data_IF_258472257137
#
_entry.id   IF_258472257137
#
_cell.length_a   1.000
_cell.length_b   1.000
_cell.length_c   1.000
_cell.angle_alpha   90.00
_cell.angle_beta   90.00
_cell.angle_gamma   90.00
#
_symmetry.space_group_name_H-M   'P 1'
#
loop_
_entity.id
_entity.type
_entity.pdbx_description
1 polymer ?
#
# COMPACT_ATOMS: atom_id res chain seq x y z
N UNK A 1 4.21 -27.77 -0.03
CA UNK A 1 3.80 -26.22 0.04
C UNK A 1 4.74 -26.03 1.00
N UNK A 2 5.53 -25.40 0.13
CA UNK A 2 6.71 -24.50 0.95
C UNK A 2 6.53 -23.33 0.69
N UNK A 3 5.61 -22.37 1.04
CA UNK A 3 6.03 -21.17 1.52
C UNK A 3 7.08 -20.03 1.93
N UNK A 4 7.60 -19.94 0.60
CA UNK A 4 8.13 -19.02 0.93
C UNK A 4 8.28 -17.64 2.38
N UNK A 5 9.45 -17.98 3.10
CA UNK A 5 9.49 -17.19 3.84
C UNK A 5 10.07 -16.02 3.46
N UNK A 6 9.87 -15.41 3.01
CA UNK A 6 10.03 -14.18 2.90
C UNK A 6 10.48 -13.19 4.12
N UNK A 7 11.85 -13.27 4.75
CA UNK A 7 12.21 -12.64 6.52
C UNK A 7 12.62 -11.86 5.39
N UNK A 8 12.07 -10.40 5.98
CA UNK A 8 12.60 -9.36 5.92
C UNK A 8 14.26 -9.01 6.17
N UNK A 9 14.92 -8.73 5.44
CA UNK A 9 16.31 -8.57 5.82
C UNK A 9 16.12 -7.13 7.16
N UNK A 10 16.93 -7.75 7.64
CA UNK A 10 17.57 -6.69 9.12
C UNK A 10 17.52 -5.35 8.40
N UNK A 11 18.06 -4.73 7.74
CA UNK A 11 18.42 -3.54 7.08
C UNK A 11 17.35 -2.75 6.34
N UNK A 12 16.28 -3.64 5.70
CA UNK A 12 14.82 -3.00 5.09
C UNK A 12 13.83 -3.17 6.54
N UNK A 13 14.35 -3.98 7.64
CA UNK A 13 13.74 -3.34 9.07
C UNK A 13 14.07 -2.23 9.91
N UNK A 14 15.38 -1.78 9.81
CA UNK A 14 15.80 -0.32 9.99
C UNK A 14 14.80 0.68 9.50
N UNK A 15 15.71 0.70 8.09
CA UNK A 15 15.23 1.54 7.24
C UNK A 15 13.67 1.96 7.60
N UNK A 16 12.72 0.94 7.79
CA UNK A 16 11.12 1.60 7.98
C UNK A 16 11.18 1.64 9.89
N UNK A 17 11.57 1.13 10.65
CA UNK A 17 11.75 2.13 12.00
C UNK A 17 12.61 3.74 12.50
N UNK A 18 13.36 3.65 11.06
CA UNK A 18 13.80 5.11 10.87
C UNK A 18 13.25 5.95 10.39
N UNK A 19 11.93 5.61 9.00
CA UNK A 19 11.27 6.35 8.54
C UNK A 19 10.04 6.28 9.40
N UNK A 20 9.57 5.34 10.25
CA UNK A 20 8.29 5.55 11.56
C UNK A 20 9.09 6.83 12.22
N UNK A 21 10.13 6.63 12.79
CA UNK A 21 10.36 7.73 14.33
C UNK A 21 10.45 8.82 13.05
N UNK A 22 11.34 9.27 11.87
CA UNK A 22 10.87 10.65 11.22
C UNK A 22 9.44 11.09 10.82
N UNK A 23 8.70 9.99 10.58
CA UNK A 23 7.46 10.58 10.30
C UNK A 23 6.69 11.01 11.68
N UNK A 24 6.53 9.89 13.10
CA UNK A 24 6.27 10.76 13.91
C UNK A 24 6.87 12.59 14.75
N UNK A 25 8.05 12.57 14.26
CA UNK A 25 8.68 13.92 14.40
C UNK A 25 7.95 14.65 13.41
N UNK A 26 8.34 14.23 12.32
CA UNK A 26 7.86 15.58 11.07
C UNK A 26 6.15 16.01 11.05
N UNK A 27 5.16 15.12 11.62
CA UNK A 27 3.80 15.22 11.14
C UNK A 27 3.16 15.10 12.85
N UNK A 28 3.95 14.55 13.91
CA UNK A 28 3.16 15.08 14.89
C UNK A 28 4.43 15.76 16.48
N UNK A 29 4.87 15.92 15.98
CA UNK A 29 6.46 16.67 16.68
C UNK A 29 6.77 15.89 17.93
N UNK A 30 6.68 14.42 17.73
CA UNK A 30 6.75 13.81 18.92
C UNK A 30 7.97 12.80 18.45
N UNK A 31 8.83 12.79 19.29
CA UNK A 31 10.17 12.09 18.85
C UNK A 31 9.80 10.50 19.94
N UNK A 32 10.69 9.77 19.13
CA UNK A 32 10.13 7.93 19.07
C UNK A 32 11.58 7.57 18.83
N UNK A 33 12.51 6.82 19.82
CA UNK A 33 13.77 6.61 19.85
C UNK A 33 13.41 5.04 18.97
N UNK A 34 14.64 4.85 18.40
CA UNK A 34 15.17 3.65 17.55
C UNK A 34 14.73 2.43 18.58
N UNK A 35 15.27 2.30 19.72
CA UNK A 35 14.81 1.16 20.64
C UNK A 35 13.09 0.85 20.79
N UNK A 36 12.74 1.99 20.89
CA UNK A 36 11.08 1.54 21.31
C UNK A 36 10.41 1.32 20.17
N UNK A 37 10.50 2.40 18.52
CA UNK A 37 10.22 1.98 17.76
C UNK A 37 9.93 0.64 17.38
N UNK A 38 12.08 -0.08 17.18
CA UNK A 38 11.78 -1.82 16.61
C UNK A 38 11.49 -2.61 17.95
N UNK A 39 11.06 -2.26 19.16
CA UNK A 39 10.48 -3.32 20.07
C UNK A 39 8.73 -3.11 19.24
N UNK A 40 8.41 -1.99 19.40
CA UNK A 40 7.16 -1.86 18.88
C UNK A 40 6.75 -2.62 17.40
N UNK A 41 7.30 -2.38 16.73
CA UNK A 41 7.24 -3.07 15.30
C UNK A 41 6.95 -4.56 15.68
N UNK A 42 8.31 -5.12 16.17
CA UNK A 42 8.43 -6.64 16.08
C UNK A 42 7.30 -6.91 17.39
N UNK A 43 6.56 -6.25 18.33
CA UNK A 43 5.72 -7.00 18.65
C UNK A 43 4.66 -7.19 18.31
N UNK A 44 4.11 -5.79 17.77
CA UNK A 44 2.80 -5.26 16.89
C UNK A 44 2.59 -6.32 15.82
N UNK A 45 3.36 -6.59 14.86
CA UNK A 45 3.56 -7.58 13.82
C UNK A 45 2.93 -8.89 13.62
N UNK A 46 3.95 -9.21 15.16
CA UNK A 46 3.25 -10.37 15.73
C UNK A 46 2.13 -10.84 16.40
N UNK A 47 1.57 -9.65 17.13
CA UNK A 47 0.36 -9.71 17.32
C UNK A 47 -0.71 -9.82 16.66
N UNK A 48 -0.45 -8.39 15.00
CA UNK A 48 -1.28 -8.80 14.46
C UNK A 48 -1.50 -10.53 13.49
N UNK A 49 -0.84 -10.34 13.24
CA UNK A 49 -0.56 -11.70 12.44
C UNK A 49 -1.39 -12.96 13.23
N UNK A 50 -0.97 -12.97 14.41
CA UNK A 50 -1.87 -13.85 15.48
C UNK A 50 -3.18 -14.22 15.61
N UNK A 51 -4.01 -12.50 15.44
CA UNK A 51 -4.98 -12.06 15.79
C UNK A 51 -5.79 -12.60 14.62
N UNK A 52 -5.08 -12.13 13.43
CA UNK A 52 -5.93 -11.98 12.21
C UNK A 52 -5.86 -12.89 11.37
N UNK A 53 -4.52 -13.19 11.50
CA UNK A 53 -4.33 -14.95 10.28
C UNK A 53 -3.77 -14.31 9.43
N UNK A 54 -3.58 -12.93 9.14
CA UNK A 54 -3.16 -12.46 7.84
C UNK A 54 -1.73 -12.23 8.09
N UNK A 55 -0.52 -12.58 7.14
CA UNK A 55 0.46 -11.65 7.00
C UNK A 55 0.94 -10.61 6.57
N UNK A 56 1.46 -9.59 7.77
CA UNK A 56 2.02 -8.38 7.55
C UNK A 56 2.90 -8.94 5.79
N UNK A 57 3.21 -7.99 5.09
CA UNK A 57 3.41 -7.45 3.70
C UNK A 57 3.34 -5.99 3.26
N UNK A 58 3.67 -5.76 1.43
CA UNK A 58 3.87 -4.46 1.52
C UNK A 58 2.38 -3.76 1.16
N UNK A 59 1.33 -4.44 1.84
CA UNK A 59 -0.21 -3.84 1.34
C UNK A 59 -0.73 -3.91 2.81
N UNK A 60 0.28 -3.65 4.32
CA UNK A 60 0.17 -3.97 5.46
C UNK A 60 1.03 -2.68 5.91
N UNK A 61 0.58 -1.65 6.24
CA UNK A 61 1.30 -1.04 7.27
C UNK A 61 0.61 -0.95 8.59
N UNK A 62 1.63 -1.20 9.66
CA UNK A 62 0.88 -1.24 11.05
C UNK A 62 0.96 0.07 11.55
N UNK A 63 0.55 0.56 12.66
CA UNK A 63 0.98 1.41 13.60
C UNK A 63 1.45 3.21 13.34
N UNK A 64 0.55 3.24 12.01
CA UNK A 64 1.03 4.66 11.45
C UNK A 64 -0.11 5.67 12.36
N UNK A 65 1.18 6.62 12.50
CA UNK A 65 0.24 7.68 13.92
C UNK A 65 -1.18 8.26 12.70
N UNK A 66 -2.63 8.90 13.20
CA UNK A 66 -3.17 8.79 13.04
C UNK A 66 -3.11 10.27 12.44
N UNK A 67 -2.74 11.01 11.05
CA UNK A 67 -2.62 12.11 10.45
C UNK A 67 -4.19 12.54 10.76
N UNK A 68 -4.19 13.89 10.88
CA UNK A 68 -5.26 14.84 11.21
C UNK A 68 -5.66 15.07 9.61
N UNK A 69 -6.93 15.40 9.75
CA UNK A 69 -7.36 16.14 8.24
C UNK A 69 -6.55 17.72 8.14
N UNK A 70 -6.63 17.97 6.74
CA UNK A 70 -5.87 19.43 6.54
C UNK A 70 -6.85 20.52 7.20
N UNK A 71 -6.29 21.30 8.16
CA UNK A 71 -6.99 22.34 9.03
C UNK A 71 -7.43 21.61 10.19
N UNK A 72 -6.81 20.53 10.64
CA UNK A 72 -7.42 19.82 12.52
C UNK A 72 -6.03 19.47 12.98
N UNK A 73 -5.97 19.82 14.33
CA UNK A 73 -4.74 19.81 14.82
C UNK A 73 -4.49 18.45 14.76
N UNK A 74 -3.17 17.95 14.99
CA UNK A 74 -2.67 16.39 14.98
C UNK A 74 -3.74 15.66 16.63
N UNK A 75 -4.24 14.83 15.73
CA UNK A 75 -5.00 13.66 16.26
C UNK A 75 -4.24 12.82 17.31
N UNK A 76 -3.02 12.76 17.07
CA UNK A 76 -2.55 11.21 17.87
C UNK A 76 -2.44 12.12 19.49
N UNK A 77 -3.54 11.22 20.04
CA UNK A 77 -3.71 11.42 21.45
C UNK A 77 -2.65 10.31 22.33
N UNK A 78 -1.69 10.81 22.57
CA UNK A 78 -0.80 9.91 23.75
C UNK A 78 -1.61 10.47 24.92
N UNK A 79 -1.51 8.72 25.82
CA UNK A 79 -1.99 8.77 27.19
C UNK A 79 -0.83 8.27 28.00
N UNK A 80 -0.14 9.06 28.48
CA UNK A 80 0.54 8.29 29.40
C UNK A 80 -0.01 7.41 30.67
N UNK A 81 0.12 6.09 31.07
CA UNK A 81 0.06 5.59 32.47
C UNK A 81 0.56 4.08 32.67
N UNK A 82 -0.09 3.42 33.79
CA UNK A 82 0.67 1.63 33.75
C UNK A 82 0.26 1.42 32.20
N UNK A 83 -0.96 1.60 31.48
CA UNK A 83 -0.98 1.37 30.21
C UNK A 83 -1.02 2.61 29.19
N UNK A 84 0.13 2.70 29.05
CA UNK A 84 0.41 3.93 28.24
C UNK A 84 -0.47 3.63 26.46
N UNK A 85 -0.90 4.38 25.58
CA UNK A 85 -1.49 4.21 24.12
C UNK A 85 -1.37 5.63 23.65
N UNK A 86 -1.86 5.50 22.51
CA UNK A 86 -1.87 6.45 21.57
C UNK A 86 -2.92 6.11 20.55
N UNK A 87 -3.57 6.45 19.76
CA UNK A 87 -4.60 6.66 18.40
C UNK A 87 -3.84 6.10 17.24
N UNK A 88 -3.66 5.35 16.27
CA UNK A 88 -3.41 5.25 15.70
C UNK A 88 -3.93 4.67 14.22
N UNK A 89 -3.72 4.45 13.02
CA UNK A 89 -4.21 3.97 12.35
C UNK A 89 -2.94 2.20 11.20
N UNK A 90 -4.55 1.22 11.10
CA UNK A 90 -3.69 0.25 10.23
C UNK A 90 -3.80 0.46 8.70
N UNK A 91 -3.06 0.70 8.02
CA UNK A 91 -3.47 0.58 6.61
C UNK A 91 -3.44 -0.79 6.31
N UNK A 92 -4.66 -1.29 5.51
CA UNK A 92 -4.56 -2.03 4.94
C UNK A 92 -4.93 -2.02 3.09
N UNK A 93 -4.48 -2.98 2.32
CA UNK A 93 -4.94 -2.30 0.93
C UNK A 93 -5.77 -1.32 0.86
N UNK A 94 -4.69 -0.17 1.24
CA UNK A 94 -5.76 1.73 1.12
C UNK A 94 -6.61 1.66 1.30
N UNK A 95 -7.07 0.92 2.70
CA UNK A 95 -7.60 1.56 3.99
C UNK A 95 -7.27 1.73 4.46
N UNK A 96 -7.65 2.69 5.23
CA UNK A 96 -7.41 3.41 6.90
C UNK A 96 -7.87 2.65 7.76
N UNK A 97 -7.76 2.33 9.00
CA UNK A 97 -8.62 1.35 10.29
C UNK A 97 -7.55 2.14 11.32
N UNK A 98 -8.95 3.07 11.78
CA UNK A 98 -8.40 3.12 13.12
C UNK A 98 -8.19 2.41 14.42
N UNK A 99 -7.31 2.20 15.17
CA UNK A 99 -6.80 1.26 16.22
C UNK A 99 -6.23 2.05 17.20
N UNK A 100 -5.87 1.69 18.57
CA UNK A 100 -5.08 1.91 19.46
C UNK A 100 -4.21 1.38 19.87
N UNK A 101 -2.91 1.65 19.63
CA UNK A 101 -1.68 1.35 20.12
C UNK A 101 -1.73 1.22 21.47
N UNK A 102 -1.41 -0.13 22.56
CA UNK A 102 -1.70 0.33 23.81
C UNK A 102 -0.30 -0.25 24.38
N UNK A 103 0.40 0.13 25.73
CA UNK A 103 1.56 -0.68 25.92
C UNK A 103 1.77 -0.49 27.62
N UNK A 104 2.49 -1.38 28.00
CA UNK A 104 2.48 -1.70 29.76
C UNK A 104 3.81 -2.47 29.75
N UNK A 105 4.49 -1.95 31.26
CA UNK A 105 5.62 -2.82 31.42
C UNK A 105 5.20 -3.90 32.31
N UNK A 106 5.90 -4.79 32.94
CA UNK A 106 5.89 -5.55 33.74
C UNK A 106 6.45 -5.40 35.05
N UNK A 107 7.74 -4.52 34.84
CA UNK A 107 8.53 -3.91 36.08
C UNK A 107 7.22 -2.68 36.80
N UNK A 108 6.44 -2.00 36.00
CA UNK A 108 5.82 -0.75 36.65
C UNK A 108 6.35 0.60 36.08
N UNK A 109 7.37 0.19 35.41
CA UNK A 109 7.76 1.48 34.59
C UNK A 109 6.89 1.92 33.64
N UNK A 110 6.71 3.37 33.61
CA UNK A 110 5.63 3.90 32.77
C UNK A 110 7.16 4.39 31.54
N UNK A 111 7.01 3.57 30.41
CA UNK A 111 7.97 3.89 29.46
C UNK A 111 7.30 4.61 28.70
N UNK A 112 8.27 6.07 28.11
CA UNK A 112 7.77 7.18 27.19
C UNK A 112 8.21 6.36 25.81
N UNK A 113 7.72 7.16 24.49
CA UNK A 113 8.63 7.05 23.75
C UNK A 113 10.01 6.86 23.20
N UNK A 114 10.13 8.30 23.46
CA UNK A 114 11.73 9.23 23.48
C UNK A 114 12.48 8.09 24.14
N UNK A 115 12.20 7.03 25.43
CA UNK A 115 13.06 6.98 25.98
C UNK A 115 14.24 5.82 25.82
N UNK A 116 15.24 5.53 25.96
CA UNK A 116 16.60 4.93 24.43
C UNK A 116 16.86 3.91 24.90
N UNK A 117 16.67 3.39 26.65
CA UNK A 117 16.96 2.33 27.50
C UNK A 117 15.59 1.36 27.51
N UNK A 118 15.02 1.16 26.70
CA UNK A 118 13.61 0.25 26.40
C UNK A 118 14.98 -1.15 26.85
N UNK A 119 13.77 -1.85 27.57
CA UNK A 119 13.62 -3.29 27.40
C UNK A 119 12.50 -4.36 26.54
N UNK A 120 13.12 -4.28 25.85
CA UNK A 120 11.99 -4.96 24.94
C UNK A 120 11.04 -6.19 25.72
N UNK A 121 11.68 -6.59 26.79
CA UNK A 121 11.22 -8.27 27.31
C UNK A 121 10.71 -7.19 28.52
N UNK A 122 10.66 -6.50 29.13
CA UNK A 122 9.53 -5.65 30.28
C UNK A 122 8.70 -5.97 29.61
N UNK A 123 8.52 -4.64 28.41
CA UNK A 123 7.80 -3.86 27.78
C UNK A 123 6.87 -4.65 26.89
N UNK A 124 5.14 -4.88 26.77
CA UNK A 124 4.46 -5.45 26.03
C UNK A 124 3.36 -4.74 25.25
N UNK A 125 3.31 -4.80 24.05
CA UNK A 125 2.17 -3.53 23.19
C UNK A 125 1.40 -4.78 22.67
N UNK A 126 0.50 -3.89 22.40
CA UNK A 126 -0.99 -4.87 21.49
C UNK A 126 -1.49 -3.72 20.72
N UNK A 127 -2.71 -4.12 20.06
CA UNK A 127 -3.57 -3.12 19.29
C UNK A 127 -5.00 -3.49 20.02
N UNK A 128 -5.58 -2.45 20.22
CA UNK A 128 -6.91 -2.41 20.43
C UNK A 128 -8.09 -2.16 19.22
N UNK A 129 -9.57 -2.34 19.13
CA UNK A 129 -10.41 -1.92 17.86
C UNK A 129 -9.65 -2.53 16.43
N UNK A 130 -9.11 -3.61 16.35
CA UNK A 130 -8.62 -4.43 15.68
C UNK A 130 -10.33 -5.07 14.87
N UNK A 131 -10.19 -4.91 13.59
CA UNK A 131 -11.45 -6.00 12.76
C UNK A 131 -11.24 -6.73 11.65
N UNK A 132 -10.07 -8.26 12.29
CA UNK A 132 -10.07 -9.11 10.58
C UNK A 132 -10.84 -9.43 10.00
N UNK A 133 -12.19 -9.02 10.34
CA UNK A 133 -13.55 -9.34 9.21
C UNK A 133 -12.92 -8.38 7.77
N UNK A 134 -13.08 -7.26 8.63
CA UNK A 134 -13.02 -6.24 7.79
C UNK A 134 -11.50 -6.00 7.31
N UNK A 135 -10.74 -6.67 7.78
CA UNK A 135 -9.20 -6.14 7.34
C UNK A 135 -9.23 -7.85 5.96
N UNK A 136 -9.38 -8.89 5.85
CA UNK A 136 -9.69 -10.05 5.12
C UNK A 136 -10.41 -9.57 3.78
N UNK A 137 -11.36 -8.82 4.18
CA UNK A 137 -12.64 -8.03 3.12
C UNK A 137 -11.70 -7.18 2.30
N UNK A 138 -11.16 -5.63 2.47
CA UNK A 138 -10.46 -5.43 2.27
C UNK A 138 -8.67 -5.81 1.46
N UNK A 139 -8.13 -6.24 1.55
CA UNK A 139 -6.99 -7.98 1.36
C UNK A 139 -8.00 -8.72 -0.23
N UNK A 140 -9.31 -9.31 0.30
CA UNK A 140 -9.70 -9.55 -1.05
C UNK A 140 -10.91 -9.18 -1.41
N UNK A 141 -10.84 -7.94 -1.97
CA UNK A 141 -12.42 -7.20 -2.07
C UNK A 141 -13.11 -8.22 -3.31
N UNK A 142 -14.18 -8.64 -2.83
CA UNK A 142 -15.26 -9.65 -3.63
C UNK A 142 -15.92 -7.68 -4.47
N UNK A 143 -15.63 -7.32 -5.26
CA UNK A 143 -16.50 -6.04 -6.04
C UNK A 143 -16.05 -6.30 -7.29
N UNK A 144 -17.22 -6.79 -8.06
CA UNK A 144 -17.17 -6.37 -9.34
C UNK A 144 -16.78 -5.09 -9.84
N UNK A 145 -15.84 -4.66 -10.21
CA UNK A 145 -15.42 -3.37 -10.57
C UNK A 145 -15.95 -2.63 -11.74
N UNK A 146 -16.50 -1.37 -11.29
CA UNK A 146 -17.40 -0.48 -12.15
C UNK A 146 -17.03 -0.47 -13.65
N UNK A 147 -16.29 -1.24 -14.07
CA UNK A 147 -16.13 -0.78 -15.83
C UNK A 147 -16.12 -2.48 -16.04
N UNK A 148 -17.08 -2.73 -17.28
CA UNK A 148 -17.67 -3.44 -18.10
C UNK A 148 -16.43 -3.21 -19.64
N UNK A 149 -15.53 -4.33 -19.93
CA UNK A 149 -15.09 -4.04 -21.45
C UNK A 149 -15.91 -4.98 -22.25
N UNK A 150 -16.15 -3.95 -23.25
CA UNK A 150 -17.18 -4.71 -24.42
C UNK A 150 -16.65 -5.28 -25.04
N UNK A 151 -15.89 -6.65 -25.51
CA UNK A 151 -15.33 -7.23 -26.08
C UNK A 151 -13.76 -6.73 -26.51
N UNK A 152 -12.41 -6.58 -26.04
CA UNK A 152 -11.33 -5.69 -26.31
C UNK A 152 -10.54 -6.09 -27.27
N UNK A 153 -10.93 -7.18 -28.05
CA UNK A 153 -9.96 -7.64 -28.91
C UNK A 153 -8.41 -8.48 -28.70
N UNK A 154 -8.61 -8.45 -27.37
CA UNK A 154 -7.27 -9.39 -26.36
C UNK A 154 -7.92 -10.21 -25.45
N UNK A 155 -7.58 -10.71 -25.31
CA UNK A 155 -7.39 -11.51 -24.11
C UNK A 155 -7.06 -10.56 -22.27
N UNK A 156 -8.15 -10.59 -22.11
CA UNK A 156 -7.98 -9.78 -20.66
C UNK A 156 -7.86 -10.68 -19.35
N UNK A 157 -6.56 -10.61 -18.89
CA UNK A 157 -6.23 -11.46 -17.08
C UNK A 157 -6.11 -10.61 -15.94
N UNK A 158 -7.29 -10.25 -15.43
CA UNK A 158 -6.98 -9.83 -13.91
C UNK A 158 -6.68 -10.57 -12.90
N UNK A 159 -5.76 -10.27 -12.62
CA UNK A 159 -5.26 -11.05 -11.12
C UNK A 159 -5.78 -10.34 -9.91
N UNK A 160 -4.98 -9.02 -10.14
CA UNK A 160 -5.37 -7.91 -8.72
C UNK A 160 -5.19 -6.57 -9.45
N UNK A 161 -6.30 -5.79 -8.35
CA UNK A 161 -6.15 -4.44 -9.24
C UNK A 161 -5.49 -3.34 -7.68
N UNK A 162 -4.27 -2.66 -8.18
CA UNK A 162 -3.78 -2.01 -6.64
C UNK A 162 -3.60 -0.93 -7.42
N UNK A 163 -3.24 0.69 -6.58
CA UNK A 163 -2.98 1.47 -6.83
C UNK A 163 -1.42 1.58 -7.87
N UNK A 164 -0.63 0.82 -6.93
CA UNK A 164 0.48 0.37 -7.87
C UNK A 164 -0.03 -0.86 -8.00
N UNK A 165 0.56 -1.01 -9.60
CA UNK A 165 0.45 -2.16 -10.35
C UNK A 165 1.24 -2.35 -11.70
N UNK A 166 1.59 -3.41 -11.93
CA UNK A 166 2.44 -4.00 -12.99
C UNK A 166 0.73 -4.68 -13.95
N UNK A 167 1.67 -4.67 -14.82
CA UNK A 167 0.56 -4.71 -16.15
C UNK A 167 1.27 -5.17 -17.54
N UNK A 168 1.71 -6.39 -17.47
CA UNK A 168 2.14 -6.98 -19.03
C UNK A 168 1.23 -7.45 -20.22
N UNK A 169 1.18 -6.42 -21.34
CA UNK A 169 0.52 -6.46 -22.70
C UNK A 169 1.68 -7.45 -23.57
N UNK A 170 1.05 -8.50 -23.99
CA UNK A 170 2.10 -9.15 -24.98
C UNK A 170 1.56 -8.63 -26.40
N UNK A 171 2.12 -8.65 -27.96
CA UNK A 171 2.74 -8.07 -28.83
C UNK A 171 2.68 -8.79 -29.76
N UNK A 172 1.86 -9.17 -30.99
CA UNK A 172 1.83 -9.42 -32.07
C UNK A 172 3.65 -9.59 -32.50
N UNK A 173 3.82 -10.12 -33.37
CA UNK A 173 5.83 -10.33 -34.10
C UNK A 173 6.08 -8.94 -34.80
N UNK A 174 5.10 -8.29 -35.16
CA UNK A 174 4.77 -7.12 -36.00
C UNK A 174 4.70 -5.38 -35.47
N UNK A 175 4.72 -5.96 -34.00
CA UNK A 175 4.02 -4.72 -33.36
C UNK A 175 5.18 -3.74 -32.85
N UNK A 176 5.10 -2.56 -33.31
CA UNK A 176 6.12 -1.38 -32.71
C UNK A 176 5.75 -1.08 -31.28
N UNK A 177 6.40 -1.83 -30.72
CA UNK A 177 6.43 -1.99 -28.89
C UNK A 177 6.46 -0.46 -28.63
N UNK A 178 7.71 0.30 -29.17
CA UNK A 178 8.01 1.48 -28.72
C UNK A 178 6.88 2.93 -28.86
N UNK A 179 6.19 2.44 -29.83
CA UNK A 179 5.57 3.19 -30.63
C UNK A 179 3.76 2.67 -29.65
N UNK A 180 3.53 1.59 -28.96
CA UNK A 180 2.40 1.83 -28.19
C UNK A 180 2.63 2.12 -26.90
N UNK A 181 4.43 2.31 -26.43
CA UNK A 181 4.47 2.79 -25.03
C UNK A 181 4.73 4.29 -24.70
N UNK A 182 4.89 4.79 -25.86
CA UNK A 182 4.37 6.19 -26.06
C UNK A 182 3.07 6.56 -26.68
N UNK A 183 2.21 5.96 -26.80
CA UNK A 183 0.78 6.18 -26.82
C UNK A 183 0.13 6.04 -25.84
N UNK A 184 0.84 5.18 -24.94
CA UNK A 184 0.46 5.01 -23.52
C UNK A 184 0.69 5.73 -22.86
N UNK A 185 2.21 6.83 -22.40
CA UNK A 185 2.36 8.06 -22.16
C UNK A 185 1.76 9.28 -22.39
N UNK A 186 1.41 9.15 -24.08
CA UNK A 186 0.60 10.08 -23.74
C UNK A 186 -1.25 9.93 -23.85
N UNK A 187 -1.67 8.63 -23.24
CA UNK A 187 -2.75 8.51 -22.39
C UNK A 187 -3.06 9.20 -21.45
N UNK A 188 -1.92 8.71 -20.48
CA UNK A 188 -1.88 9.29 -19.01
C UNK A 188 -1.22 10.83 -18.88
N UNK A 189 -0.66 11.37 -19.99
CA UNK A 189 -0.67 12.81 -20.36
C UNK A 189 -2.00 13.47 -20.17
N UNK A 190 -2.98 12.71 -21.45
CA UNK A 190 -4.29 13.79 -21.73
C UNK A 190 -5.08 13.04 -20.70
N UNK A 191 -5.29 12.20 -19.79
CA UNK A 191 -6.03 11.55 -18.47
C UNK A 191 -5.77 12.79 -17.48
N UNK A 192 -4.92 13.24 -17.25
CA UNK A 192 -4.48 14.18 -16.18
C UNK A 192 -5.24 15.28 -16.47
N UNK A 193 -4.68 16.00 -17.44
CA UNK A 193 -4.52 17.20 -18.05
C UNK A 193 -6.38 17.14 -18.12
N UNK A 194 -6.92 16.18 -18.53
CA UNK A 194 -8.76 16.44 -18.69
C UNK A 194 -9.34 16.20 -17.11
N UNK A 195 -8.80 15.42 -16.08
CA UNK A 195 -8.60 15.22 -14.82
C UNK A 195 -8.90 16.64 -13.91
N UNK A 196 -7.72 17.39 -14.18
CA UNK A 196 -7.05 18.42 -13.76
C UNK A 196 -8.12 19.84 -13.90
N UNK A 197 -8.59 19.53 -15.50
CA UNK A 197 -9.54 20.70 -16.05
C UNK A 197 -11.37 20.58 -15.30
N UNK A 198 -11.45 19.20 -15.04
CA UNK A 198 -12.77 18.86 -14.23
C UNK A 198 -12.48 19.19 -12.35
N UNK A 199 -11.79 19.70 -11.65
CA UNK A 199 -11.30 20.04 -10.66
C UNK A 199 -10.83 18.97 -10.13
N UNK A 200 -10.27 18.10 -10.60
CA UNK A 200 -9.28 16.66 -10.22
C UNK A 200 -10.56 15.26 -9.77
N UNK A 201 -11.13 15.66 -9.91
CA UNK A 201 -12.76 14.48 -9.85
C UNK A 201 -12.84 13.20 -10.13
N UNK A 202 -11.77 12.77 -11.29
CA UNK A 202 -11.36 11.67 -11.78
C UNK A 202 -10.23 11.29 -11.53
N UNK A 203 -9.70 12.20 -10.67
CA UNK A 203 -7.85 11.29 -10.20
C UNK A 203 -7.24 11.90 -10.59
N UNK A 204 -5.85 11.61 -10.51
CA UNK A 204 -4.55 11.75 -11.76
C UNK A 204 -3.25 10.25 -11.35
N UNK A 205 -3.16 9.94 -12.41
CA UNK A 205 -2.18 9.13 -12.44
C UNK A 205 -0.69 9.87 -11.75
N UNK A 206 -0.21 8.63 -11.13
CA UNK A 206 0.97 9.62 -10.63
C UNK A 206 2.29 9.38 -11.07
N UNK A 207 2.64 7.95 -11.27
CA UNK A 207 3.34 7.57 -12.88
C UNK A 207 3.16 6.53 -13.20
N UNK A 208 4.34 6.15 -14.11
CA UNK A 208 4.31 5.27 -15.43
C UNK A 208 5.65 5.25 -15.67
N UNK A 209 6.33 3.70 -16.12
CA UNK A 209 7.57 3.54 -16.56
C UNK A 209 6.86 2.36 -17.17
N UNK A 210 7.50 2.09 -18.39
CA UNK A 210 7.84 0.89 -19.48
C UNK A 210 8.76 0.24 -19.68
N UNK A 211 8.59 -1.03 -19.87
CA UNK A 211 9.69 -1.60 -20.46
C UNK A 211 9.61 -2.52 -21.32
N UNK A 212 9.82 -3.04 -22.77
CA UNK A 212 9.93 -3.46 -23.56
C UNK A 212 10.91 -4.65 -23.17
N UNK A 213 10.21 -6.11 -23.67
CA UNK A 213 11.24 -7.17 -23.51
C UNK A 213 10.37 -8.13 -24.73
N UNK A 214 11.00 -8.26 -25.75
CA UNK A 214 11.11 -9.49 -26.77
C UNK A 214 9.31 -8.91 -27.19
N UNK A 215 8.68 -10.02 -27.10
CA UNK A 215 6.77 -9.31 -27.39
C UNK A 215 6.62 -9.03 -26.49
N UNK A 216 6.53 -8.15 -25.55
CA UNK A 216 6.28 -7.78 -24.23
C UNK A 216 6.23 -6.61 -23.88
N UNK A 217 5.09 -5.72 -23.36
CA UNK A 217 5.59 -4.64 -22.91
C UNK A 217 5.32 -4.62 -21.37
N UNK A 218 6.00 -4.42 -20.51
CA UNK A 218 5.69 -4.63 -19.23
C UNK A 218 5.62 -3.05 -18.52
N UNK A 219 4.34 -2.76 -17.76
CA UNK A 219 4.09 -1.42 -17.40
C UNK A 219 4.26 -1.64 -16.14
N UNK A 220 4.96 -0.83 -14.99
CA UNK A 220 5.14 -0.45 -13.93
C UNK A 220 4.21 0.70 -13.43
N UNK A 221 2.79 1.02 -13.41
CA UNK A 221 1.47 2.16 -12.91
C UNK A 221 0.94 2.27 -11.44
N UNK A 222 1.79 3.74 -11.31
CA UNK A 222 0.91 3.96 -9.89
C UNK A 222 -0.27 4.81 -10.11
N UNK A 223 -1.35 4.13 -10.57
CA UNK A 223 -2.85 4.53 -10.74
C UNK A 223 -3.03 6.14 -9.77
N UNK A 224 -2.46 6.67 -8.86
CA UNK A 224 -2.39 7.09 -7.91
C UNK A 224 -4.08 7.43 -7.17
N UNK A 225 -5.09 8.93 -6.99
CA UNK A 225 -5.91 8.94 -7.12
C UNK A 225 -6.82 8.53 -7.93
N UNK A 226 -6.62 8.40 -9.52
CA UNK A 226 -7.11 7.88 -10.77
C UNK A 226 -7.59 6.14 -10.69
N UNK A 227 -7.50 5.62 -9.60
CA UNK A 227 -7.65 4.13 -10.05
C UNK A 227 -8.23 3.22 -11.47
N UNK A 228 -9.25 2.36 -10.87
CA UNK A 228 -10.26 1.95 -11.54
C UNK A 228 -10.44 3.24 -12.95
N UNK A 229 -10.85 4.33 -13.00
CA UNK A 229 -11.55 5.30 -13.93
C UNK A 229 -10.04 5.85 -14.93
N UNK A 230 -9.35 5.84 -14.40
CA UNK A 230 -7.59 5.11 -15.53
C UNK A 230 -7.44 4.87 -16.09
N UNK A 231 -7.70 3.57 -15.01
CA UNK A 231 -7.64 1.76 -15.90
C UNK A 231 -8.53 1.42 -16.80
N UNK A 232 -9.57 1.92 -17.17
CA UNK A 232 -10.57 1.69 -17.89
C UNK A 232 -10.18 2.38 -19.32
N UNK A 233 -10.16 3.88 -19.09
CA UNK A 233 -9.45 4.70 -20.42
C UNK A 233 -8.06 3.91 -21.03
N UNK A 234 -6.83 3.15 -20.53
CA UNK A 234 -6.02 2.67 -20.60
C UNK A 234 -6.66 1.35 -21.63
N UNK A 235 -7.89 0.39 -21.10
CA UNK A 235 -7.80 -0.80 -21.27
C UNK A 235 -7.87 -0.57 -22.59
N UNK A 236 -9.45 0.89 -22.96
CA UNK A 236 -9.84 0.89 -24.13
C UNK A 236 -9.12 1.63 -25.39
N UNK A 237 -7.88 2.55 -24.93
CA UNK A 237 -7.20 2.64 -25.56
C UNK A 237 -5.97 1.42 -26.28
N UNK A 238 -5.95 0.32 -25.41
CA UNK A 238 -5.33 -1.13 -25.87
C UNK A 238 -6.24 -1.75 -26.74
N UNK A 239 -7.29 -1.56 -26.56
CA UNK A 239 -8.14 -2.07 -27.59
C UNK A 239 -8.40 -1.73 -29.03
N UNK A 240 -7.78 -0.54 -29.28
CA UNK A 240 -7.80 0.15 -30.07
C UNK A 240 -6.48 -0.14 -31.20
N UNK A 241 -5.48 -1.07 -30.53
CA UNK A 241 -4.19 -1.51 -31.13
C UNK A 241 -4.29 -2.51 -31.91
N UNK A 242 -3.87 -2.87 -32.73
CA UNK A 242 -4.36 -3.80 -33.51
C UNK A 242 -2.76 -5.12 -33.09
N UNK A 243 -1.99 -4.80 -32.43
CA UNK A 243 -0.87 -5.23 -32.21
C UNK A 243 -0.94 -6.04 -30.92
N UNK A 244 -1.85 -5.92 -29.92
CA UNK A 244 -1.79 -6.63 -28.71
C UNK A 244 -3.14 -7.85 -28.74
N UNK A 245 -2.54 -8.91 -28.34
CA UNK A 245 -3.03 -10.16 -28.08
C UNK A 245 -3.13 -10.47 -26.65
N UNK A 246 -2.79 -10.06 -25.51
CA UNK A 246 -3.21 -10.51 -24.22
C UNK A 246 -2.55 -9.03 -23.41
N UNK A 247 -3.52 -8.89 -22.39
CA UNK A 247 -3.33 -8.06 -21.52
C UNK A 247 -3.45 -8.73 -19.81
N UNK A 248 -2.70 -8.65 -18.87
CA UNK A 248 -2.37 -9.28 -17.49
C UNK A 248 -2.03 -8.22 -16.26
N UNK A 249 -3.14 -8.05 -15.63
CA UNK A 249 -2.52 -7.16 -14.12
C UNK A 249 -2.84 -7.67 -13.18
N UNK A 250 -1.42 -7.28 -12.31
CA UNK A 250 -0.85 -7.59 -11.27
C UNK A 250 -0.08 -9.14 -11.20
N UNK A 251 0.46 -9.04 -10.00
CA UNK A 251 1.72 -10.28 -10.40
C UNK A 251 0.75 -11.53 -10.37
N UNK A 252 1.07 -12.39 -11.28
CA UNK A 252 0.76 -14.08 -11.38
C UNK A 252 1.33 -14.87 -10.11
N UNK A 253 0.04 -15.67 -8.95
CA UNK A 253 0.60 -15.70 -7.82
C UNK A 253 1.47 -17.13 -8.38
N UNK A 254 1.33 -17.93 -8.85
CA UNK A 254 2.62 -19.07 -9.94
C UNK A 254 3.87 -18.81 -10.26
N UNK A 255 4.20 -17.55 -9.72
CA UNK A 255 5.69 -17.18 -10.42
C UNK A 255 6.43 -16.88 -9.29
#
# INVERSE_FOLDING_TARGET
MDLLNATLDHKTLLKNVEYHCWNFKRNHEIEVSITFATCLDQQLTRYFELHTGIKVNKLIELNLPMRAPEGYPPMLTFTPGEVSRYNANIYISHNWNPVMVAWKSASGRIYAMEDTDIDCVDIEFWLEGMDPLLYHQQLHPKEELPFRLKNPGYELVIHRLHMDMEMTIWLKDNTRADDLLQGIYDVVAAFNVKSEKKGGDDGVVHSVRGKVQENRLILEIDTGSAGPVFLKALLKYLSKSNGVTKVEIGENPEV
#
